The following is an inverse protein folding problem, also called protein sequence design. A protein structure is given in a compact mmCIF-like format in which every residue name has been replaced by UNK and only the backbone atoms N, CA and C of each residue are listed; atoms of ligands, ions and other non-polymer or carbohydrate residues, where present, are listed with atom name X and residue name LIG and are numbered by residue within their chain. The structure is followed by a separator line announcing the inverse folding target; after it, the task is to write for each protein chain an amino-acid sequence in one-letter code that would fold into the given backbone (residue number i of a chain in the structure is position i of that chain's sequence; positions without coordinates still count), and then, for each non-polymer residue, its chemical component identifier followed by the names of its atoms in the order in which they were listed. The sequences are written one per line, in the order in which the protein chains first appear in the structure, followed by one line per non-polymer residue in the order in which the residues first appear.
data_IF_809713724214
#
_entry.id   IF_809713724214
#
_cell.length_a   1.000
_cell.length_b   1.000
_cell.length_c   1.000
_cell.angle_alpha   90.00
_cell.angle_beta   90.00
_cell.angle_gamma   90.00
#
_symmetry.space_group_name_H-M   'P 1'
#
loop_
_entity.id
_entity.type
_entity.pdbx_description
1 polymer ?
#
# COMPACT_ATOMS: atom_id res chain seq x y z
N UNK A 1 24.72 -13.77 -7.44
CA UNK A 1 23.32 -13.77 -7.85
C UNK A 1 23.43 -12.30 -6.67
N UNK A 2 23.01 -11.42 -7.54
CA UNK A 2 22.62 -10.19 -7.03
C UNK A 2 21.19 -10.43 -5.89
N UNK A 3 21.61 -10.11 -4.61
CA UNK A 3 20.63 -10.14 -3.37
C UNK A 3 19.24 -9.11 -3.79
N UNK A 4 17.89 -9.84 -3.85
CA UNK A 4 16.62 -9.13 -3.92
C UNK A 4 16.89 -7.87 -3.07
N UNK A 5 16.81 -7.81 -2.04
CA UNK A 5 17.30 -7.04 -0.94
C UNK A 5 18.72 -6.55 -1.11
N UNK A 6 18.58 -4.91 -1.02
CA UNK A 6 20.16 -4.60 -1.30
C UNK A 6 20.27 -3.30 -0.27
N UNK A 7 20.81 -3.62 1.11
CA UNK A 7 20.76 -2.51 1.62
C UNK A 7 21.44 -1.38 1.55
N UNK A 8 20.76 -0.25 2.54
CA UNK A 8 21.34 0.85 2.50
C UNK A 8 22.62 0.99 3.44
N UNK A 9 23.69 1.52 3.26
CA UNK A 9 24.83 1.80 3.65
C UNK A 9 24.87 2.15 5.21
N UNK A 10 25.53 0.67 5.45
CA UNK A 10 25.73 0.45 7.16
C UNK A 10 24.37 -0.87 7.59
N UNK A 11 23.18 -0.63 6.60
CA UNK A 11 21.97 -1.61 6.70
C UNK A 11 22.56 -2.99 6.98
N UNK A 12 22.36 -3.70 8.24
CA UNK A 12 22.84 -4.77 8.10
C UNK A 12 21.79 -5.96 8.79
N UNK A 13 20.12 -6.63 7.85
CA UNK A 13 19.69 -7.27 8.67
C UNK A 13 19.97 -8.31 9.43
N UNK A 14 19.72 -8.46 10.97
CA UNK A 14 19.80 -9.84 11.68
C UNK A 14 18.90 -10.69 10.94
N UNK A 15 19.67 -12.17 11.33
CA UNK A 15 18.61 -13.28 11.31
C UNK A 15 17.22 -13.14 11.72
N UNK A 16 16.06 -12.91 11.11
CA UNK A 16 14.47 -13.20 11.92
C UNK A 16 14.39 -12.05 12.67
N UNK A 17 15.04 -10.80 12.04
CA UNK A 17 14.80 -8.86 12.94
C UNK A 17 13.58 -8.82 12.50
N UNK A 18 12.45 -9.11 11.28
CA UNK A 18 11.47 -9.19 11.20
C UNK A 18 10.27 -9.70 11.26
N UNK A 19 10.78 -10.60 11.50
CA UNK A 19 9.75 -11.62 12.99
C UNK A 19 8.59 -10.93 13.45
N UNK A 20 7.35 -11.14 13.43
CA UNK A 20 6.31 -10.51 14.43
C UNK A 20 5.98 -8.74 13.45
N UNK A 21 6.62 -8.76 12.62
CA UNK A 21 6.26 -7.06 11.62
C UNK A 21 5.20 -7.20 10.95
N UNK A 22 4.56 -6.02 10.80
CA UNK A 22 4.01 -5.99 9.70
C UNK A 22 4.42 -5.85 8.55
N UNK A 23 4.00 -5.82 6.95
CA UNK A 23 4.34 -5.26 6.02
C UNK A 23 3.30 -4.93 5.21
N UNK A 24 3.58 -3.47 4.71
CA UNK A 24 2.37 -2.86 3.42
C UNK A 24 3.02 -2.34 2.40
N UNK A 25 2.45 -2.73 1.01
CA UNK A 25 3.15 -2.72 0.18
C UNK A 25 2.12 -2.05 -0.79
N UNK A 26 2.41 -1.50 -2.16
CA UNK A 26 1.37 -1.11 -3.21
C UNK A 26 1.20 -1.96 -4.14
N UNK A 27 0.13 -1.85 -4.98
CA UNK A 27 -0.13 -2.51 -6.43
C UNK A 27 -0.31 -0.89 -7.04
N UNK A 28 0.74 -0.86 -8.29
CA UNK A 28 0.53 -0.06 -8.74
C UNK A 28 -0.83 -0.59 -9.87
N UNK A 29 -1.85 0.50 -9.11
CA UNK A 29 -3.61 0.62 -9.68
C UNK A 29 -3.83 2.01 -9.73
N UNK A 30 -4.98 1.88 -10.60
CA UNK A 30 -5.85 2.92 -10.81
C UNK A 30 -5.60 4.00 -9.99
N UNK A 31 -5.56 4.93 -10.26
CA UNK A 31 -5.88 7.05 -9.69
C UNK A 31 -4.44 6.66 -8.77
N UNK A 32 -3.44 5.57 -8.71
CA UNK A 32 -1.84 5.62 -8.02
C UNK A 32 -2.47 5.74 -6.53
N UNK A 33 -3.38 5.63 -6.10
CA UNK A 33 -4.09 5.52 -4.27
C UNK A 33 -3.11 4.68 -3.22
N UNK A 34 -2.42 3.37 -3.90
CA UNK A 34 -1.96 2.90 -3.11
C UNK A 34 -0.62 3.57 -2.63
N UNK A 35 0.52 3.78 -3.85
CA UNK A 35 1.66 4.49 -3.73
C UNK A 35 1.80 5.92 -3.08
N UNK A 36 0.05 6.90 -3.24
CA UNK A 36 0.05 7.76 -2.22
C UNK A 36 -0.49 7.52 -0.92
N UNK A 37 -1.38 7.02 -1.25
CA UNK A 37 -0.94 6.42 0.55
C UNK A 37 -0.23 5.66 1.46
N UNK A 38 1.00 4.84 0.52
CA UNK A 38 2.23 4.87 1.35
C UNK A 38 3.61 5.86 1.03
N UNK A 39 3.23 6.86 0.22
CA UNK A 39 3.99 8.45 0.48
C UNK A 39 3.41 8.97 1.86
N UNK A 40 1.89 9.08 2.24
CA UNK A 40 1.74 9.70 3.54
C UNK A 40 2.05 8.88 4.67
N UNK A 41 1.91 7.77 4.73
CA UNK A 41 2.34 7.16 5.68
C UNK A 41 4.14 7.34 6.31
N UNK A 42 4.80 7.24 4.87
CA UNK A 42 6.04 7.70 5.03
C UNK A 42 6.38 8.75 5.62
N UNK A 43 6.07 9.76 5.00
CA UNK A 43 5.72 11.22 5.30
C UNK A 43 5.68 11.55 7.03
N UNK A 44 4.57 10.62 7.36
CA UNK A 44 4.02 11.01 8.69
C UNK A 44 5.09 10.48 10.00
N UNK A 45 5.46 9.68 9.29
CA UNK A 45 6.68 8.36 10.31
C UNK A 45 8.12 9.33 10.17
N UNK A 46 8.40 9.84 9.29
CA UNK A 46 9.78 10.45 8.77
C UNK A 46 9.06 11.97 9.88
N UNK A 47 8.36 12.55 10.15
CA UNK A 47 7.81 14.18 10.46
C UNK A 47 7.66 13.91 11.98
N UNK A 48 7.50 12.48 11.69
CA UNK A 48 6.97 12.66 13.81
C UNK A 48 8.58 12.12 14.45
N UNK A 49 8.96 13.34 14.78
CA UNK A 49 10.15 13.05 15.34
C UNK A 49 10.18 12.97 16.77
N UNK A 50 10.46 12.01 17.39
CA UNK A 50 10.13 11.82 18.90
C UNK A 50 10.97 13.03 19.92
N UNK A 51 9.75 13.98 20.17
CA UNK A 51 10.77 15.29 20.74
C UNK A 51 11.75 15.16 21.65
N UNK A 52 11.95 13.76 22.57
CA UNK A 52 13.41 13.76 22.70
C UNK A 52 14.63 13.00 22.67
N UNK A 53 14.78 12.43 21.32
CA UNK A 53 15.41 11.72 20.79
C UNK A 53 16.37 12.49 19.61
N UNK A 54 15.34 13.26 18.94
CA UNK A 54 15.85 14.28 17.20
C UNK A 54 15.78 13.17 15.86
N UNK A 55 15.25 11.63 16.40
CA UNK A 55 15.32 10.91 15.44
C UNK A 55 13.87 10.40 14.89
N UNK A 56 13.78 10.40 13.91
CA UNK A 56 12.43 10.19 12.92
C UNK A 56 12.15 8.21 13.16
N UNK A 57 10.96 7.70 13.61
CA UNK A 57 10.25 6.53 13.88
C UNK A 57 10.50 5.89 12.68
N UNK A 58 10.77 6.13 11.24
CA UNK A 58 11.19 5.80 10.33
C UNK A 58 12.72 5.61 9.61
N UNK A 59 12.96 4.65 9.29
CA UNK A 59 14.46 4.47 8.55
C UNK A 59 13.84 4.01 6.99
N UNK A 60 14.83 4.25 5.92
CA UNK A 60 15.38 4.26 4.67
C UNK A 60 16.52 2.90 4.84
N UNK A 61 15.79 2.14 4.59
CA UNK A 61 16.56 1.02 5.12
C UNK A 61 17.53 0.16 4.22
N UNK A 62 16.84 -0.01 2.81
CA UNK A 62 17.31 -0.39 1.43
C UNK A 62 16.29 -0.22 0.03
N UNK A 63 16.70 -1.16 -0.67
CA UNK A 63 15.93 -1.13 -1.79
C UNK A 63 15.72 -2.84 -2.64
N UNK A 64 14.25 -3.06 -3.08
CA UNK A 64 14.45 -4.37 -3.53
C UNK A 64 15.26 -4.23 -5.44
N UNK A 65 15.79 -5.00 -5.37
CA UNK A 65 16.83 -4.82 -6.75
C UNK A 65 16.03 -6.45 -7.69
N UNK A 66 15.27 -5.61 -8.62
CA UNK A 66 14.14 -6.56 -9.37
C UNK A 66 14.62 -6.19 -11.12
N UNK A 67 14.84 -7.03 -11.65
CA UNK A 67 15.01 -6.89 -13.18
C UNK A 67 13.80 -7.01 -14.32
N UNK A 68 12.76 -7.25 -13.35
CA UNK A 68 11.10 -6.69 -13.67
C UNK A 68 10.66 -5.89 -13.97
N UNK A 69 11.20 -5.03 -12.75
CA UNK A 69 10.90 -4.17 -12.45
C UNK A 69 11.30 -2.30 -13.27
N UNK A 70 10.62 -1.70 -13.82
CA UNK A 70 11.05 -0.55 -15.09
C UNK A 70 12.06 0.52 -14.00
N UNK A 71 13.79 0.77 -14.55
CA UNK A 71 14.85 1.26 -13.69
C UNK A 71 13.83 2.77 -12.98
N UNK A 72 13.83 3.38 -12.51
CA UNK A 72 13.95 4.87 -11.81
C UNK A 72 14.71 5.31 -10.91
N UNK A 73 15.26 6.46 -11.07
CA UNK A 73 15.62 7.17 -10.04
C UNK A 73 15.26 8.73 -10.26
N UNK A 74 14.98 9.49 -9.43
CA UNK A 74 14.69 10.44 -8.80
C UNK A 74 15.19 11.29 -7.56
N UNK A 75 14.94 12.81 -7.33
CA UNK A 75 14.54 13.68 -5.74
C UNK A 75 13.83 13.09 -4.39
N UNK A 76 14.31 12.96 -3.72
CA UNK A 76 13.46 12.65 -2.63
C UNK A 76 12.14 13.12 -2.48
N UNK A 77 11.40 12.39 -2.41
CA UNK A 77 9.87 13.42 -2.21
C UNK A 77 9.41 13.56 -1.22
N UNK A 78 9.87 13.68 -0.32
CA UNK A 78 9.84 13.69 1.06
C UNK A 78 10.87 15.41 1.64
N UNK A 79 12.21 15.19 1.18
CA UNK A 79 13.09 16.16 1.78
C UNK A 79 13.60 16.80 0.40
N UNK A 80 14.16 18.04 1.10
CA UNK A 80 13.98 19.26 -0.57
C UNK A 80 15.73 19.42 -0.36
N UNK A 81 16.68 19.03 0.49
CA UNK A 81 17.74 19.07 0.74
C UNK A 81 18.42 18.17 -0.54
N UNK A 82 17.69 17.39 -1.46
CA UNK A 82 18.49 16.17 -2.14
C UNK A 82 19.51 15.59 -1.51
N UNK A 83 19.40 15.18 -0.80
CA UNK A 83 20.41 14.59 0.07
C UNK A 83 20.28 12.80 -0.48
N UNK A 84 19.31 12.16 -0.51
CA UNK A 84 18.31 10.91 -1.15
C UNK A 84 18.34 11.03 -2.51
N UNK A 85 18.40 10.22 -3.15
CA UNK A 85 17.63 9.61 -4.50
C UNK A 85 16.64 8.80 -4.23
N UNK A 86 15.26 8.80 -4.67
CA UNK A 86 14.17 7.76 -4.79
C UNK A 86 14.42 6.89 -5.59
N UNK A 87 13.96 5.63 -5.44
CA UNK A 87 14.34 4.78 -6.53
C UNK A 87 13.06 3.80 -6.84
N UNK A 88 13.44 2.34 -7.91
CA UNK A 88 11.83 2.31 -8.14
C UNK A 88 11.15 1.56 -7.05
N UNK A 89 11.69 0.82 -5.99
CA UNK A 89 11.28 0.18 -4.86
C UNK A 89 12.07 0.24 -3.66
N UNK A 90 11.58 0.95 -2.69
CA UNK A 90 12.51 1.49 -1.56
C UNK A 90 11.63 0.23 -0.08
N UNK A 91 12.67 0.19 0.62
CA UNK A 91 12.46 -0.28 2.17
C UNK A 91 12.59 0.52 3.12
N UNK A 92 11.68 0.69 4.08
CA UNK A 92 11.86 1.85 4.77
C UNK A 92 10.98 0.58 6.30
N UNK A 93 11.80 0.80 7.44
CA UNK A 93 11.57 0.01 8.63
C UNK A 93 10.48 1.34 9.70
N UNK A 94 10.28 0.79 10.62
CA UNK A 94 9.57 1.22 11.95
C UNK A 94 10.32 0.25 12.81
N UNK A 95 10.68 0.33 13.99
CA UNK A 95 11.71 -0.36 15.08
C UNK A 95 10.46 -0.55 15.81
N UNK A 96 9.69 0.66 16.55
CA UNK A 96 8.97 0.85 17.43
C UNK A 96 7.71 -0.09 17.04
N UNK A 97 6.96 0.50 16.07
CA UNK A 97 5.91 -0.10 15.43
C UNK A 97 5.55 -1.55 14.57
N UNK A 98 6.80 -2.04 14.73
CA UNK A 98 7.26 -2.95 14.49
C UNK A 98 6.39 -3.40 12.55
N UNK A 99 6.99 -2.10 11.92
CA UNK A 99 6.31 -2.51 10.53
C UNK A 99 7.47 -1.67 9.87
N UNK A 100 6.87 -2.59 8.40
CA UNK A 100 7.77 -2.40 7.21
C UNK A 100 6.34 -1.88 6.52
N UNK A 101 7.65 -1.01 5.68
CA UNK A 101 6.78 0.16 4.40
C UNK A 101 7.63 -0.04 3.11
N UNK A 102 6.80 -1.10 2.11
CA UNK A 102 7.64 -0.94 0.47
C UNK A 102 6.98 0.12 -0.14
N UNK A 103 7.95 0.74 -0.47
CA UNK A 103 7.36 1.91 -1.61
C UNK A 103 7.58 1.81 -2.98
N UNK A 104 6.70 1.27 -4.20
CA UNK A 104 6.90 1.28 -5.15
C UNK A 104 6.27 2.15 -6.49
N UNK A 105 7.79 2.75 -6.79
CA UNK A 105 7.54 4.25 -7.70
C UNK A 105 7.52 3.92 -9.11
N UNK A 106 7.79 2.64 -9.85
CA UNK A 106 7.75 2.17 -11.21
C UNK A 106 7.26 0.87 -11.45
N UNK A 107 6.48 1.09 -12.45
CA UNK A 107 5.75 -0.18 -12.79
C UNK A 107 6.46 -1.25 -13.45
N UNK A 108 5.72 -2.33 -12.94
CA UNK A 108 6.28 -3.61 -13.84
C UNK A 108 6.42 -3.99 -15.21
N UNK A 109 7.16 -4.51 -15.65
CA UNK A 109 7.01 -5.09 -17.16
C UNK A 109 5.80 -5.77 -17.17
N UNK A 110 4.86 -5.66 -17.91
CA UNK A 110 3.83 -6.56 -18.28
C UNK A 110 4.33 -8.39 -18.67
N UNK A 111 5.15 -8.50 -19.05
CA UNK A 111 5.62 -10.04 -19.50
C UNK A 111 6.00 -10.64 -17.99
N UNK A 112 6.54 -9.74 -17.46
CA UNK A 112 7.54 -10.47 -16.22
C UNK A 112 6.90 -10.26 -14.95
N UNK A 113 5.49 -10.02 -14.90
CA UNK A 113 4.86 -10.08 -13.43
C UNK A 113 4.79 -11.04 -12.91
N UNK A 114 4.34 -12.18 -13.30
CA UNK A 114 4.28 -12.98 -12.57
C UNK A 114 5.67 -13.37 -11.79
N UNK A 115 6.93 -13.40 -12.79
CA UNK A 115 8.28 -13.61 -11.95
C UNK A 115 8.49 -12.68 -11.18
N UNK A 116 7.85 -11.71 -11.49
CA UNK A 116 8.06 -10.38 -10.32
C UNK A 116 7.64 -10.23 -8.72
N UNK A 117 5.91 -11.00 -9.17
CA UNK A 117 5.63 -11.74 -7.78
C UNK A 117 5.98 -12.92 -7.37
N UNK A 118 6.51 -14.37 -7.83
CA UNK A 118 7.57 -14.97 -7.22
C UNK A 118 9.03 -14.49 -6.63
N UNK A 119 9.39 -13.80 -7.11
CA UNK A 119 10.30 -13.24 -6.50
C UNK A 119 10.35 -12.39 -5.25
N UNK A 120 9.41 -11.67 -4.60
CA UNK A 120 9.16 -10.75 -3.91
C UNK A 120 8.35 -11.76 -3.01
N UNK A 121 7.78 -12.49 -3.29
CA UNK A 121 6.47 -13.40 -2.01
C UNK A 121 7.83 -14.39 -2.03
N UNK A 122 8.97 -15.12 -2.32
CA UNK A 122 9.86 -15.93 -2.24
C UNK A 122 10.73 -14.72 -0.63
N UNK A 123 10.95 -13.56 -1.17
CA UNK A 123 11.56 -12.94 -0.20
C UNK A 123 11.03 -12.56 0.78
N UNK A 124 9.61 -12.33 0.59
CA UNK A 124 8.63 -12.26 2.22
C UNK A 124 8.77 -13.22 2.52
N UNK A 125 8.96 -14.48 1.98
CA UNK A 125 8.61 -16.10 2.53
C UNK A 125 9.75 -16.10 3.96
N UNK A 126 10.89 -15.54 3.22
CA UNK A 126 12.12 -15.58 4.41
C UNK A 126 12.11 -14.89 6.02
N UNK A 127 10.92 -14.38 6.37
CA UNK A 127 10.38 -13.91 7.50
C UNK A 127 8.92 -13.93 7.50
N UNK A 128 8.48 -14.41 9.17
CA UNK A 128 7.19 -14.64 9.52
C UNK A 128 6.49 -13.82 9.68
N UNK A 129 6.03 -12.39 8.94
CA UNK A 129 4.84 -11.35 9.09
C UNK A 129 4.16 -11.52 9.95
N UNK A 130 3.87 -10.66 10.94
CA UNK A 130 2.09 -10.68 11.87
C UNK A 130 1.13 -11.00 10.15
N UNK A 131 1.49 -9.58 9.56
CA UNK A 131 0.50 -9.38 8.70
C UNK A 131 0.90 -8.52 7.50
N UNK A 132 0.63 -9.14 6.15
CA UNK A 132 0.95 -8.94 4.75
C UNK A 132 -0.25 -7.96 4.47
N UNK A 133 0.19 -6.12 4.33
CA UNK A 133 -1.25 -5.40 3.70
C UNK A 133 -0.47 -5.15 2.29
N UNK A 134 -1.84 -5.77 1.28
CA UNK A 134 -1.65 -5.37 -0.09
C UNK A 134 -2.21 -3.71 -0.52
N UNK A 135 -1.64 -3.03 -0.49
CA UNK A 135 -2.90 -1.88 -0.97
C UNK A 135 -3.07 -2.14 -2.69
N UNK A 136 -4.27 -1.81 -3.13
CA UNK A 136 -4.50 -1.56 -4.46
C UNK A 136 -5.95 -0.78 -4.72
N UNK A 137 -6.36 -0.68 -5.73
CA UNK A 137 -7.38 0.43 -6.53
C UNK A 137 -7.93 0.10 -8.00
N UNK A 138 -9.16 -0.17 -7.67
CA UNK A 138 -9.84 -0.49 -8.91
C UNK A 138 -11.28 0.53 -9.57
N UNK A 139 -11.27 0.78 -10.85
CA UNK A 139 -12.44 1.64 -11.54
C UNK A 139 -13.64 1.49 -10.21
N UNK A 140 -14.27 2.60 -9.76
CA UNK A 140 -15.39 3.12 -9.43
C UNK A 140 -16.78 2.40 -9.81
N UNK A 141 -16.62 2.40 -11.34
CA UNK A 141 -17.34 2.04 -12.51
C UNK A 141 -17.89 0.58 -12.00
N UNK A 142 -17.20 -0.16 -11.69
CA UNK A 142 -17.47 -1.58 -11.72
C UNK A 142 -18.12 -1.73 -10.14
N UNK A 143 -18.15 -1.18 -9.06
CA UNK A 143 -18.92 -1.14 -7.82
C UNK A 143 -20.30 -1.21 -8.16
N UNK A 144 -20.53 -2.65 -7.73
CA UNK A 144 -22.39 -2.62 -7.50
C UNK A 144 -22.91 -1.76 -7.53
N UNK A 145 -24.19 -1.16 -7.49
CA UNK A 145 -24.76 0.03 -7.43
C UNK A 145 -25.73 -0.35 -5.65
N UNK A 146 -25.88 -1.45 -4.94
CA UNK A 146 -25.96 -2.34 -3.91
C UNK A 146 -24.74 -1.41 -2.50
N UNK A 147 -23.78 -1.41 -2.84
CA UNK A 147 -22.83 -1.59 -2.43
C UNK A 147 -22.26 -0.13 -2.13
N UNK A 148 -22.63 0.99 -3.00
CA UNK A 148 -22.27 2.46 -3.29
C UNK A 148 -22.77 3.02 -1.96
N UNK A 149 -23.94 2.62 -1.12
CA UNK A 149 -24.35 3.26 0.27
C UNK A 149 -23.98 2.69 1.28
N UNK A 150 -23.10 1.51 1.25
CA UNK A 150 -22.41 0.74 2.29
C UNK A 150 -21.29 1.83 3.32
N UNK A 151 -20.71 2.02 2.67
CA UNK A 151 -19.75 2.98 3.49
C UNK A 151 -20.08 4.41 3.92
N UNK A 152 -19.76 5.12 5.37
CA UNK A 152 -20.58 5.94 5.75
C UNK A 152 -20.46 7.40 5.43
N UNK A 153 -18.95 7.34 4.62
CA UNK A 153 -18.16 8.14 4.20
C UNK A 153 -18.74 8.32 2.79
N UNK A 154 -19.14 7.35 1.99
CA UNK A 154 -19.31 7.46 0.35
C UNK A 154 -18.27 7.08 -0.10
N UNK A 155 -17.18 6.43 0.40
CA UNK A 155 -15.60 5.84 -0.22
C UNK A 155 -15.76 4.20 -0.13
N UNK A 156 -15.92 4.04 -0.88
CA UNK A 156 -16.04 2.40 -1.18
C UNK A 156 -14.94 1.96 -1.30
N UNK A 157 -14.41 1.05 0.03
CA UNK A 157 -13.13 -0.04 0.43
C UNK A 157 -13.77 -1.33 0.15
N UNK A 158 -13.30 -1.88 -0.22
CA UNK A 158 -13.34 -3.45 0.18
C UNK A 158 -12.10 -4.57 0.58
N UNK A 159 -12.10 -6.08 0.91
CA UNK A 159 -11.01 -6.65 1.32
C UNK A 159 -11.03 -7.76 0.58
N UNK A 160 -9.97 -8.36 -0.26
CA UNK A 160 -9.24 -9.71 -0.37
C UNK A 160 -8.74 -10.53 0.80
N UNK A 161 -8.53 -11.74 1.21
CA UNK A 161 -7.81 -12.28 2.03
C UNK A 161 -7.08 -13.77 2.12
N UNK A 162 -5.88 -13.72 2.41
CA UNK A 162 -5.45 -15.48 2.88
C UNK A 162 -4.98 -15.13 3.83
N UNK A 163 -6.16 -16.75 4.68
CA UNK A 163 -5.29 -17.31 6.33
C UNK A 163 -5.29 -15.81 7.03
N UNK A 164 -6.49 -14.82 6.57
CA UNK A 164 -6.70 -13.65 7.72
C UNK A 164 -7.09 -14.33 8.95
N UNK A 165 -7.17 -13.73 9.97
CA UNK A 165 -7.22 -14.29 11.55
C UNK A 165 -8.51 -13.64 11.64
N UNK A 166 -9.59 -14.84 11.86
CA UNK A 166 -11.06 -14.53 12.02
C UNK A 166 -11.33 -12.52 13.20
N UNK A 167 -10.35 -12.49 13.94
CA UNK A 167 -10.38 -11.04 14.84
C UNK A 167 -10.02 -9.91 14.03
N UNK A 168 -9.45 -10.08 12.99
CA UNK A 168 -8.69 -9.14 12.28
C UNK A 168 -10.22 -8.91 10.63
N UNK A 169 -10.80 -10.15 10.76
CA UNK A 169 -11.66 -10.10 9.80
C UNK A 169 -12.79 -9.06 10.61
N UNK A 170 -13.34 -9.85 11.71
CA UNK A 170 -14.39 -8.50 12.36
C UNK A 170 -13.89 -7.65 12.90
N UNK A 171 -12.65 -6.99 13.35
CA UNK A 171 -11.94 -5.79 13.03
C UNK A 171 -12.66 -5.01 11.72
N UNK A 172 -12.00 -5.43 10.54
CA UNK A 172 -12.47 -4.77 9.76
C UNK A 172 -13.60 -4.27 9.05
N UNK A 173 -14.29 -5.36 9.44
CA UNK A 173 -16.13 -5.24 8.84
C UNK A 173 -17.07 -4.59 10.10
N UNK A 174 -16.57 -4.71 11.46
CA UNK A 174 -17.53 -4.28 11.99
C UNK A 174 -16.75 -2.92 12.76
N UNK A 175 -15.64 -2.73 12.81
CA UNK A 175 -15.21 -1.26 13.55
C UNK A 175 -14.37 -0.39 12.13
N UNK A 176 -14.11 -0.71 11.15
CA UNK A 176 -13.62 -0.32 9.75
C UNK A 176 -14.80 0.04 8.70
N UNK A 177 -16.02 -1.04 9.08
CA UNK A 177 -16.97 -1.45 7.72
C UNK A 177 -16.58 -1.47 6.75
N UNK A 178 -15.04 -1.76 6.31
CA UNK A 178 -14.51 -2.58 5.44
C UNK A 178 -15.06 -3.98 4.92
N UNK A 179 -15.64 -4.19 4.13
CA UNK A 179 -16.34 -5.64 3.97
C UNK A 179 -15.48 -6.39 2.60
N UNK A 180 -15.70 -7.56 2.51
CA UNK A 180 -14.94 -8.27 1.41
C UNK A 180 -15.34 -8.25 0.34
N UNK A 181 -14.76 -8.00 -0.64
CA UNK A 181 -15.14 -8.19 -2.49
C UNK A 181 -15.90 -8.97 -2.94
N UNK A 182 -17.00 -8.91 -3.42
CA UNK A 182 -18.02 -9.85 -3.73
C UNK A 182 -17.75 -10.41 -4.87
N UNK A 183 -17.94 -11.82 -5.45
CA UNK A 183 -18.32 -12.39 -6.63
C UNK A 183 -19.07 -11.50 -7.48
N UNK A 184 -19.39 -11.31 -8.53
CA UNK A 184 -20.20 -10.99 -9.32
C UNK A 184 -20.68 -12.13 -10.43
N UNK A 185 -21.49 -11.95 -11.08
CA UNK A 185 -21.70 -12.61 -13.03
C UNK A 185 -21.24 -11.66 -13.84
N UNK A 186 -20.03 -12.75 -14.27
CA UNK A 186 -19.46 -11.59 -15.55
C UNK A 186 -20.13 -11.30 -16.17
N UNK A 187 -21.42 -11.52 -16.98
CA UNK A 187 -22.76 -11.10 -17.94
C UNK A 187 -23.18 -9.88 -17.29
N UNK A 188 -23.96 -10.21 -16.15
CA UNK A 188 -24.90 -9.16 -15.74
C UNK A 188 -24.26 -8.39 -14.85
N UNK A 189 -22.99 -8.58 -14.62
CA UNK A 189 -22.29 -7.83 -13.53
C UNK A 189 -22.98 -7.43 -11.65
N UNK A 190 -23.58 -8.56 -11.73
CA UNK A 190 -24.60 -8.64 -10.66
C UNK A 190 -23.98 -9.51 -9.27
N UNK A 191 -24.02 -9.59 -8.21
CA UNK A 191 -23.69 -10.07 -6.94
C UNK A 191 -24.26 -12.05 -7.39
N UNK A 192 -23.12 -12.85 -7.20
CA UNK A 192 -23.34 -14.33 -7.07
C UNK A 192 -22.67 -14.86 -6.70
N UNK A 193 -22.96 -15.91 -5.93
CA UNK A 193 -21.97 -16.98 -5.21
C UNK A 193 -21.35 -17.81 -6.11
N UNK A 194 -21.95 -17.83 -7.30
CA UNK A 194 -21.16 -18.93 -8.37
C UNK A 194 -19.83 -17.92 -9.63
N UNK A 195 -20.19 -16.76 -9.13
CA UNK A 195 -19.47 -15.63 -9.60
C UNK A 195 -17.93 -15.23 -9.75
N UNK A 196 -17.23 -14.47 -10.79
CA UNK A 196 -16.07 -14.29 -10.04
C UNK A 196 -15.72 -13.05 -9.87
N UNK A 197 -14.24 -12.92 -9.03
CA UNK A 197 -13.96 -11.64 -8.27
C UNK A 197 -13.37 -10.64 -9.66
N UNK A 198 -14.53 -9.60 -9.77
CA UNK A 198 -14.07 -8.76 -11.24
C UNK A 198 -13.45 -6.88 -10.48
N UNK A 199 -12.12 -7.08 -10.94
CA UNK A 199 -10.92 -5.69 -10.41
C UNK A 199 -10.12 -4.87 -11.55
N UNK A 200 -10.85 -4.94 -12.56
CA UNK A 200 -10.16 -4.07 -13.69
C UNK A 200 -9.18 -2.86 -12.94
N UNK A 201 -8.03 -2.71 -13.23
CA UNK A 201 -7.56 -1.72 -13.42
C UNK A 201 -7.10 -1.97 -11.65
N UNK A 202 -7.20 -3.05 -11.31
CA UNK A 202 -6.33 -3.36 -9.39
C UNK A 202 -4.82 -3.35 -9.64
N UNK A 203 -4.19 -3.64 -10.90
CA UNK A 203 -2.93 -3.66 -11.00
C UNK A 203 -2.67 -5.62 -10.75
N UNK A 204 -2.25 -6.08 -10.00
CA UNK A 204 -1.42 -6.92 -9.80
C UNK A 204 -2.26 -7.65 -8.47
N UNK A 205 -2.96 -6.77 -7.55
CA UNK A 205 -3.12 -7.58 -6.07
C UNK A 205 -4.00 -9.05 -6.46
N UNK A 206 -4.48 -9.54 -7.33
CA UNK A 206 -4.81 -10.68 -7.89
C UNK A 206 -4.10 -11.58 -8.11
N UNK A 207 -3.33 -11.76 -8.44
CA UNK A 207 -1.59 -12.03 -8.92
C UNK A 207 -1.08 -12.36 -8.05
N UNK A 208 -0.85 -11.26 -6.56
CA UNK A 208 -0.30 -11.53 -5.24
C UNK A 208 -0.88 -12.36 -4.50
N UNK A 209 -2.20 -12.41 -4.55
CA UNK A 209 -2.87 -13.00 -3.66
C UNK A 209 -2.83 -14.55 -4.34
N UNK A 210 -2.96 -14.92 -5.65
CA UNK A 210 -2.90 -15.92 -5.91
C UNK A 210 -1.49 -16.57 -5.85
N UNK A 211 -0.41 -15.82 -6.14
CA UNK A 211 0.59 -16.99 -5.59
C UNK A 211 0.94 -17.10 -4.16
N UNK A 212 0.82 -15.68 -3.46
CA UNK A 212 0.81 -15.63 -2.15
C UNK A 212 0.22 -16.72 -1.29
N UNK A 213 -1.28 -17.27 -1.66
CA UNK A 213 -1.79 -18.72 -1.09
C UNK A 213 -1.08 -19.70 -1.50
N UNK A 214 -0.15 -19.85 -2.05
CA UNK A 214 0.96 -20.89 -2.45
C UNK A 214 2.05 -20.76 -1.65
N UNK A 215 2.25 -19.61 -1.64
CA UNK A 215 4.05 -19.39 -1.48
C UNK A 215 4.18 -18.76 0.24
N UNK A 216 3.02 -18.29 0.28
CA UNK A 216 2.74 -18.34 2.12
C UNK A 216 1.65 -18.33 3.04
N UNK A 217 1.75 -20.01 3.08
CA UNK A 217 0.48 -20.77 3.41
C UNK A 217 0.04 -20.54 4.51
N UNK A 218 1.07 -20.13 5.20
CA UNK A 218 0.62 -19.29 6.78
C UNK A 218 0.49 -18.36 7.30
N UNK A 219 1.29 -17.65 6.43
CA UNK A 219 0.98 -16.45 6.58
C UNK A 219 -0.19 -15.24 6.27
N UNK A 220 -0.69 -14.66 7.19
CA UNK A 220 -2.20 -13.75 7.04
C UNK A 220 -1.45 -12.55 5.72
N UNK A 221 -2.79 -12.46 4.65
CA UNK A 221 -2.32 -11.78 3.61
C UNK A 221 -3.71 -10.67 3.83
N UNK A 222 -3.92 -9.43 4.10
CA UNK A 222 -5.13 -8.47 3.18
C UNK A 222 -4.60 -7.79 2.34
N UNK A 223 -5.85 -7.79 1.24
CA UNK A 223 -5.14 -7.00 0.09
C UNK A 223 -6.44 -6.01 0.41
N UNK A 224 -6.71 -4.75 0.66
CA UNK A 224 -7.44 -3.45 0.80
C UNK A 224 -7.51 -3.03 -1.05
N UNK A 225 -8.59 -3.19 -1.09
CA UNK A 225 -8.74 -2.48 -2.63
C UNK A 225 -10.20 -1.29 -2.56
N UNK A 226 -9.70 0.29 -2.91
CA UNK A 226 -10.20 1.19 -3.22
C UNK A 226 -10.71 1.32 -4.40
N UNK A 227 -11.94 1.86 -4.44
CA UNK A 227 -12.74 1.94 -5.83
C UNK A 227 -12.95 3.66 -5.82
N UNK A 228 -12.15 3.91 -6.86
CA UNK A 228 -11.93 5.40 -7.55
C UNK A 228 -11.98 5.54 -8.63
N UNK A 229 -11.78 6.71 -9.31
CA UNK A 229 -11.64 7.10 -11.07
C UNK A 229 -10.46 7.54 -11.08
N UNK A 230 -9.83 8.11 -12.41
CA UNK A 230 -8.68 8.39 -12.70
C UNK A 230 -8.65 9.73 -12.25
N UNK A 231 -8.06 10.49 -11.73
CA UNK A 231 -7.26 12.04 -11.43
C UNK A 231 -6.97 12.69 -10.43
N UNK A 232 -7.74 13.25 -9.37
CA UNK A 232 -6.82 13.67 -8.09
C UNK A 232 -7.59 12.92 -6.93
N UNK A 233 -6.75 12.23 -7.11
CA UNK A 233 -6.78 10.75 -6.01
C UNK A 233 -6.30 11.53 -4.65
N UNK A 234 -5.95 12.31 -3.93
CA UNK A 234 -4.97 12.91 -2.83
C UNK A 234 -6.47 12.16 -1.32
N UNK A 235 -7.56 12.73 -1.69
CA UNK A 235 -8.59 12.47 -0.68
C UNK A 235 -8.55 11.35 -0.52
N UNK A 236 -8.87 10.20 -1.97
CA UNK A 236 -8.64 8.83 -1.85
C UNK A 236 -7.41 8.28 -0.36
N UNK A 237 -6.65 8.25 -1.22
CA UNK A 237 -5.18 8.12 -0.41
C UNK A 237 -4.98 8.80 1.39
N UNK A 238 -5.33 10.15 1.14
CA UNK A 238 -5.88 9.89 2.96
C UNK A 238 -6.93 8.96 3.28
N UNK A 239 -7.89 8.32 2.89
CA UNK A 239 -9.11 8.19 3.43
C UNK A 239 -8.32 6.82 3.69
N UNK A 240 -7.85 5.81 2.64
CA UNK A 240 -7.05 4.30 3.06
C UNK A 240 -5.77 4.81 3.61
N UNK A 241 -5.07 5.59 3.95
CA UNK A 241 -4.24 6.30 4.85
C UNK A 241 -4.70 5.97 6.37
N UNK A 242 -5.62 6.27 6.39
CA UNK A 242 -6.45 6.45 7.73
C UNK A 242 -7.21 4.80 8.23
N UNK A 243 -7.86 4.42 6.81
CA UNK A 243 -7.78 2.72 7.17
C UNK A 243 -6.38 2.10 7.82
N UNK A 244 -5.71 2.19 7.58
CA UNK A 244 -4.58 1.27 7.39
C UNK A 244 -3.70 2.06 8.84
N UNK A 245 -4.21 3.03 8.92
CA UNK A 245 -3.47 3.50 10.58
C UNK A 245 -4.25 2.90 11.67
N UNK A 246 -5.70 2.73 11.64
CA UNK A 246 -6.25 1.91 12.37
C UNK A 246 -5.93 0.26 12.57
N UNK A 247 -5.84 0.13 11.17
CA UNK A 247 -5.50 -1.45 11.11
C UNK A 247 -4.21 -1.60 11.57
N UNK A 248 -3.15 -1.05 11.74
CA UNK A 248 -1.48 -1.25 11.96
C UNK A 248 -1.84 -0.62 13.78
N UNK A 249 -2.69 0.07 14.31
CA UNK A 249 -2.79 0.15 15.93
C UNK A 249 -2.02 1.62 15.70
N UNK A 250 -2.20 2.57 14.92
CA UNK A 250 -1.03 4.13 15.11
C UNK A 250 -2.57 5.02 16.14
N UNK A 251 -2.14 5.05 17.54
CA UNK A 251 -3.35 5.80 17.80
C UNK A 251 -3.32 7.23 17.63
N UNK A 252 -2.36 7.74 17.12
CA UNK A 252 -2.15 9.40 16.76
C UNK A 252 -2.74 9.53 15.55
N UNK A 253 -3.18 8.35 14.52
CA UNK A 253 -3.79 8.84 13.45
C UNK A 253 -4.83 9.02 14.25
N UNK A 254 -6.02 8.57 15.09
CA UNK A 254 -7.11 8.35 15.67
C UNK A 254 -7.76 10.23 16.10
N UNK A 255 -6.21 10.44 15.94
CA UNK A 255 -6.08 12.00 17.18
C UNK A 255 -6.34 13.32 16.38
N UNK A 256 -7.00 13.42 14.94
CA UNK A 256 -7.34 14.31 14.27
C UNK A 256 -6.74 15.61 13.86
N UNK A 257 -5.04 14.68 12.90
CA UNK A 257 -4.11 15.11 12.86
C UNK A 257 -3.89 14.78 11.50
N UNK A 258 -3.92 16.10 11.11
CA UNK A 258 -3.68 16.55 9.50
C UNK A 258 -2.78 16.25 9.05
N UNK A 259 -2.81 15.05 7.77
CA UNK A 259 -1.72 14.32 6.90
C UNK A 259 -1.57 15.43 6.27
N UNK A 260 0.21 15.37 6.53
CA UNK A 260 1.17 16.14 5.45
C UNK A 260 1.47 15.57 4.12
N UNK A 261 1.02 16.50 3.24
CA UNK A 261 1.48 16.51 2.20
C UNK A 261 3.13 16.17 1.96
N UNK A 262 3.39 15.04 0.88
CA UNK A 262 4.76 14.72 1.03
C UNK A 262 5.31 16.28 -0.27
N UNK A 263 6.36 16.82 0.04
CA UNK A 263 6.73 18.05 -0.66
C UNK A 263 6.65 17.91 -2.53
N UNK A 264 6.71 16.49 -2.66
CA UNK A 264 6.76 15.94 -4.48
C UNK A 264 5.34 16.40 -4.97
N UNK A 265 4.13 16.07 -3.75
CA UNK A 265 2.64 16.97 -4.38
C UNK A 265 2.83 17.87 -4.77
N UNK A 266 3.23 18.71 -4.35
CA UNK A 266 3.11 20.32 -3.98
C UNK A 266 2.73 20.61 -5.77
N UNK A 267 3.12 20.05 -7.11
CA UNK A 267 2.80 20.69 -8.54
C UNK A 267 2.16 19.09 -9.15
N UNK A 268 1.68 18.20 -8.36
CA UNK A 268 1.22 17.06 -8.71
C UNK A 268 0.19 17.50 -9.83
N UNK A 269 -0.63 18.26 -9.61
CA UNK A 269 -1.41 18.70 -10.13
C UNK A 269 -1.93 20.02 -11.27
N UNK A 270 -0.32 20.63 -11.00
CA UNK A 270 -0.23 21.77 -11.13
C UNK A 270 -0.45 22.96 -10.45
N UNK A 271 -0.31 24.11 -11.02
CA UNK A 271 -0.33 25.54 -10.11
C UNK A 271 -1.41 25.85 -9.63
N UNK A 272 -2.17 26.38 -8.64
CA UNK A 272 -3.61 27.04 -8.60
C UNK A 272 -3.54 28.43 -9.58
N UNK A 273 -4.79 28.38 -10.81
CA UNK A 273 -5.03 29.36 -11.65
C UNK A 273 -4.89 30.33 -11.38
N UNK A 274 -3.73 31.32 -12.04
CA UNK A 274 -3.88 33.27 -11.42
C UNK A 274 -5.16 33.21 -11.10
N UNK A 275 -5.31 34.45 -10.33
CA UNK A 275 -6.21 35.05 -9.38
C UNK A 275 -7.24 35.99 -11.04
N UNK A 276 -6.41 36.15 -11.61
CA UNK A 276 -6.89 37.15 -12.70
C UNK A 276 -7.67 36.11 -13.32
N UNK A 277 -7.95 35.24 -13.60
CA UNK A 277 -9.03 33.81 -14.02
C UNK A 277 -10.18 33.56 -13.54
N UNK A 278 -10.48 34.34 -12.58
CA UNK A 278 -11.81 34.33 -12.06
C UNK A 278 -12.37 35.75 -12.22
#
# INVERSE_FOLDING_TARGET
MSSFFVPYDGYQPKNNEWNGYSVILPCISVGNVPQLSIDLLINRFLTNCNRSTDSSDLELIGYLDSPYVRPFAGPDPFRLDGSLLSTSLQVFVSKSKKLILIQQRSPIYKEYRDQFYQQILQWLSCHRFELIIVLSSTFDQFLAPEFVNDDQEGIPIRYLSNNLKKETESFLNEKLAIKPVMKVDPESMRPSDNGKIHLPGSGSARSFLRFGGRLLVEQPILCLVMYCSEGDNRYHSVYLANKIAKIINDDDASKNHRWQEPFSWRMMFGEEPPPEIY
#
